data_IF_564022593491
#
_entry.id   IF_564022593491
#
_cell.length_a   1.000
_cell.length_b   1.000
_cell.length_c   1.000
_cell.angle_alpha   90.00
_cell.angle_beta   90.00
_cell.angle_gamma   90.00
#
_symmetry.space_group_name_H-M   'P 1'
#
loop_
_entity.id
_entity.type
_entity.pdbx_description
1 polymer ?
#
# COMPACT_ATOMS: atom_id res chain seq x y z
N UNK A 1 14.36 8.16 9.35
CA UNK A 1 13.60 8.54 7.88
C UNK A 1 12.31 8.79 8.43
N UNK A 2 11.30 8.08 8.71
CA UNK A 2 10.21 8.37 9.00
C UNK A 2 9.62 9.31 9.91
N UNK A 3 10.55 9.76 10.89
CA UNK A 3 10.06 11.27 11.90
C UNK A 3 10.75 11.95 11.25
N UNK A 4 11.96 11.83 10.16
CA UNK A 4 11.60 13.30 9.35
C UNK A 4 10.85 13.60 8.40
N UNK A 5 10.35 12.51 7.45
CA UNK A 5 9.35 12.99 6.79
C UNK A 5 7.78 13.55 7.64
N UNK A 6 7.36 13.10 9.03
CA UNK A 6 6.28 13.18 9.36
C UNK A 6 6.85 14.26 10.11
N UNK A 7 7.42 15.30 10.76
CA UNK A 7 8.00 16.35 11.06
C UNK A 7 8.35 15.80 12.71
N UNK A 8 8.14 14.82 13.00
CA UNK A 8 8.02 14.13 14.44
C UNK A 8 9.39 13.64 15.46
N UNK A 9 9.35 13.53 16.47
CA UNK A 9 10.49 13.42 17.09
C UNK A 9 10.31 11.80 17.44
N UNK A 10 9.09 11.15 17.56
CA UNK A 10 9.38 9.99 17.94
C UNK A 10 7.89 8.91 16.92
N UNK A 11 7.97 7.44 16.86
CA UNK A 11 6.80 7.17 16.24
C UNK A 11 6.69 5.79 16.60
N UNK A 12 5.48 5.28 16.74
CA UNK A 12 5.02 3.89 17.28
C UNK A 12 4.75 3.06 16.45
N UNK A 13 5.82 2.07 16.44
CA UNK A 13 4.95 0.41 15.32
C UNK A 13 3.97 0.00 15.54
N UNK A 14 3.05 -0.10 14.71
CA UNK A 14 1.72 -1.07 14.85
C UNK A 14 2.60 -2.32 14.76
N UNK A 15 2.91 -2.50 13.83
CA UNK A 15 3.44 -3.72 13.16
C UNK A 15 4.26 -4.10 11.93
N UNK A 16 5.38 -4.75 11.87
CA UNK A 16 5.64 -5.34 10.86
C UNK A 16 5.48 -6.58 10.06
N UNK A 17 5.86 -6.44 8.86
CA UNK A 17 5.39 -7.80 8.39
C UNK A 17 6.77 -8.07 7.09
N UNK A 18 7.07 -8.98 6.81
CA UNK A 18 7.78 -9.38 5.68
C UNK A 18 6.84 -10.16 4.53
N UNK A 19 7.52 -9.71 3.32
CA UNK A 19 6.82 -10.18 1.82
C UNK A 19 8.03 -11.09 1.36
N UNK A 20 7.33 -11.91 0.96
CA UNK A 20 8.45 -12.87 0.40
C UNK A 20 7.04 -13.34 -0.97
N UNK A 21 8.17 -13.17 -2.42
CA UNK A 21 7.43 -12.94 -3.87
C UNK A 21 8.47 -14.09 -4.34
N UNK A 22 8.12 -15.72 -3.94
CA UNK A 22 8.71 -16.73 -4.71
C UNK A 22 8.00 -16.44 -6.42
N UNK A 23 8.97 -17.62 -7.28
CA UNK A 23 9.11 -17.38 -8.43
C UNK A 23 7.35 -17.97 -8.97
N UNK A 24 6.83 -17.53 -9.46
CA UNK A 24 5.09 -17.80 -9.93
C UNK A 24 4.36 -17.88 -9.23
N UNK A 25 4.89 -16.87 -7.75
CA UNK A 25 3.97 -16.54 -6.89
C UNK A 25 2.56 -15.65 -7.33
N UNK A 26 1.59 -15.73 -6.94
CA UNK A 26 0.95 -14.89 -6.59
C UNK A 26 0.95 -13.54 -6.64
N UNK A 27 0.15 -12.51 -7.55
CA UNK A 27 0.60 -11.35 -7.68
C UNK A 27 -0.24 -10.70 -6.05
N UNK A 28 0.07 -9.01 -5.57
CA UNK A 28 -0.49 -8.29 -4.99
C UNK A 28 -1.59 -7.65 -5.55
N UNK A 29 -2.99 -7.86 -5.27
CA UNK A 29 -3.75 -6.78 -5.84
C UNK A 29 -4.00 -5.33 -5.59
N UNK A 30 -4.11 -4.70 -6.74
CA UNK A 30 -3.81 -2.92 -5.93
C UNK A 30 -4.38 -2.71 -4.92
N UNK A 31 -4.55 -2.00 -4.03
CA UNK A 31 -5.41 -1.81 -2.75
C UNK A 31 -4.63 -0.45 -1.87
N UNK A 32 -5.66 -0.42 -1.51
CA UNK A 32 -4.90 1.20 -0.02
C UNK A 32 -4.84 0.20 1.33
N UNK A 33 -3.91 0.41 1.98
CA UNK A 33 -3.90 -0.18 3.82
C UNK A 33 -4.81 0.49 4.48
N UNK A 34 -5.44 1.58 4.38
CA UNK A 34 -6.23 2.37 5.30
C UNK A 34 -7.14 1.54 6.00
N UNK A 35 -8.29 1.23 4.89
CA UNK A 35 -9.29 0.51 5.36
C UNK A 35 -9.23 -0.54 5.83
N UNK A 36 -7.95 -1.26 5.87
CA UNK A 36 -8.35 -2.64 6.69
C UNK A 36 -6.95 -2.42 7.75
N UNK A 37 -6.99 -1.10 8.19
CA UNK A 37 -6.26 -1.38 9.77
C UNK A 37 -7.88 -0.78 10.30
N UNK A 38 -6.80 -1.77 11.84
CA UNK A 38 -7.54 -1.92 13.19
C UNK A 38 -8.11 -0.21 13.55
N UNK A 39 -7.00 0.39 12.87
CA UNK A 39 -7.27 2.06 13.15
C UNK A 39 -7.51 3.14 12.39
N UNK A 40 -7.93 4.47 12.58
CA UNK A 40 -8.12 5.21 11.26
C UNK A 40 -7.08 6.56 12.01
N UNK A 41 -6.10 6.35 11.19
CA UNK A 41 -5.24 7.92 10.96
C UNK A 41 -4.84 8.31 9.93
N UNK A 42 -4.75 9.64 9.77
CA UNK A 42 -4.21 10.15 8.57
C UNK A 42 -3.10 10.52 8.60
N UNK A 43 -2.51 10.29 10.14
CA UNK A 43 -0.68 10.69 10.27
C UNK A 43 0.01 9.24 10.49
N UNK A 44 -0.74 7.74 9.89
CA UNK A 44 -0.33 6.55 9.69
C UNK A 44 0.53 6.69 8.65
N UNK A 45 2.01 6.17 8.68
CA UNK A 45 2.86 5.97 7.50
C UNK A 45 3.23 4.53 7.55
N UNK A 46 3.36 4.15 6.25
CA UNK A 46 4.13 2.14 5.84
C UNK A 46 5.30 3.15 5.41
N UNK A 47 6.56 2.49 5.61
CA UNK A 47 7.68 2.19 4.89
C UNK A 47 7.47 0.72 4.09
N UNK A 48 8.10 0.77 3.11
CA UNK A 48 8.44 -0.29 2.55
C UNK A 48 9.83 -0.67 1.91
N UNK A 49 10.68 -1.73 2.54
CA UNK A 49 12.19 -1.89 2.41
C UNK A 49 12.37 -2.84 1.72
N UNK A 50 13.24 -2.45 0.54
CA UNK A 50 13.26 -3.73 -0.38
C UNK A 50 14.80 -4.68 0.45
N UNK A 51 14.50 -5.94 0.19
CA UNK A 51 15.83 -6.41 0.92
C UNK A 51 16.51 -7.05 -0.10
N UNK A 52 15.96 -7.28 -1.32
CA UNK A 52 16.70 -7.40 -3.18
C UNK A 52 16.81 -6.71 -3.58
N UNK A 53 17.18 -6.67 -4.92
CA UNK A 53 17.17 -5.81 -6.25
C UNK A 53 15.69 -6.00 -6.56
N UNK A 54 14.56 -4.91 -6.46
CA UNK A 54 13.07 -4.90 -6.65
C UNK A 54 13.04 -4.26 -8.17
N UNK A 55 12.52 -5.56 -9.18
CA UNK A 55 12.23 -4.70 -10.71
C UNK A 55 10.91 -5.20 -10.88
N UNK A 56 10.68 -5.12 -12.25
CA UNK A 56 9.58 -5.57 -12.60
C UNK A 56 9.73 -6.61 -13.29
N UNK A 57 10.42 -7.32 -13.33
CA UNK A 57 10.44 -8.44 -13.64
C UNK A 57 10.04 -9.41 -12.23
N UNK A 58 11.01 -9.06 -10.97
CA UNK A 58 10.91 -10.27 -9.75
C UNK A 58 9.84 -9.39 -8.72
N UNK A 59 8.53 -8.69 -9.12
CA UNK A 59 7.36 -8.09 -8.32
C UNK A 59 8.03 -6.92 -7.31
N UNK A 60 8.67 -5.56 -7.93
CA UNK A 60 8.62 -4.45 -7.29
C UNK A 60 7.45 -4.18 -7.10
N UNK A 61 7.29 -3.32 -6.47
CA UNK A 61 6.09 -2.36 -5.79
C UNK A 61 5.92 -1.54 -6.93
N UNK A 62 4.77 -1.37 -7.40
CA UNK A 62 4.06 -0.31 -8.01
C UNK A 62 2.96 0.89 -7.32
N UNK A 63 2.77 2.03 -7.37
CA UNK A 63 1.80 2.83 -7.12
C UNK A 63 1.45 4.05 -8.14
N UNK A 64 0.19 4.20 -7.61
CA UNK A 64 -0.73 5.05 -8.47
C UNK A 64 -0.44 6.25 -8.02
N UNK A 65 0.07 7.28 -8.91
CA UNK A 65 0.44 8.97 -8.71
C UNK A 65 -0.90 9.96 -7.78
N UNK A 66 -0.69 10.47 -6.96
CA UNK A 66 -1.62 11.17 -6.18
C UNK A 66 -3.38 10.68 -6.17
N UNK A 67 -2.93 9.30 -6.11
CA UNK A 67 -4.26 8.52 -5.83
C UNK A 67 -4.18 9.22 -4.54
N UNK A 68 -3.65 9.26 -3.17
CA UNK A 68 -3.40 9.38 -1.75
C UNK A 68 -4.81 10.56 -1.98
N UNK A 69 -4.68 11.44 -3.01
CA UNK A 69 -6.02 12.70 -2.95
C UNK A 69 -7.18 12.45 -3.09
N UNK A 70 -7.26 11.29 -3.83
CA UNK A 70 -8.46 10.82 -3.78
C UNK A 70 -8.98 9.73 -3.27
N UNK A 71 -8.34 9.29 -2.51
CA UNK A 71 -8.94 8.26 -1.37
C UNK A 71 -10.25 8.56 -0.57
N UNK A 72 -10.90 7.54 -0.39
CA UNK A 72 -12.14 7.33 0.24
C UNK A 72 -11.61 5.97 1.41
N UNK A 73 -11.77 6.69 2.38
CA UNK A 73 -11.30 5.62 3.80
C UNK A 73 -12.68 4.67 3.99
N UNK A 74 -13.85 5.19 3.35
CA UNK A 74 -15.01 4.39 3.71
C UNK A 74 -14.97 3.42 2.78
N UNK A 75 -14.61 3.43 1.56
CA UNK A 75 -14.79 2.53 0.25
C UNK A 75 -13.58 1.32 0.64
N UNK A 76 -13.88 -0.19 0.56
CA UNK A 76 -13.37 -1.20 0.60
C UNK A 76 -11.71 -1.11 0.07
N UNK A 77 -10.84 -1.31 0.80
CA UNK A 77 -9.54 -0.82 0.33
C UNK A 77 -8.95 -1.62 -0.64
N UNK A 78 -9.74 -3.05 -1.70
CA UNK A 78 -9.59 -3.23 -2.67
C UNK A 78 -8.03 -5.13 -2.74
N UNK A 79 -8.53 -5.51 -1.31
CA UNK A 79 -7.57 -6.59 -0.84
C UNK A 79 -8.53 -8.07 -1.57
N UNK A 80 -7.81 -8.70 -1.89
CA UNK A 80 -8.62 -10.08 -2.49
C UNK A 80 -8.34 -10.70 -3.60
N UNK A 81 -8.60 -11.82 -4.54
CA UNK A 81 -8.15 -12.33 -5.70
C UNK A 81 -8.11 -11.55 -6.80
N UNK A 82 -9.18 -10.83 -6.68
CA UNK A 82 -9.04 -9.93 -8.41
C UNK A 82 -8.23 -8.71 -8.15
N UNK A 83 -6.82 -8.56 -8.75
CA UNK A 83 -5.91 -8.14 -9.27
C UNK A 83 -6.09 -6.21 -9.30
N UNK A 84 -6.93 -6.45 -9.73
CA UNK A 84 -7.64 -4.50 -10.47
C UNK A 84 -9.12 -4.45 -9.90
N UNK A 85 -10.11 -5.02 -8.74
CA UNK A 85 -10.65 -5.16 -8.04
C UNK A 85 -10.98 -3.28 -7.45
N UNK A 86 -9.87 -2.96 -6.90
CA UNK A 86 -9.78 -1.32 -6.49
C UNK A 86 -10.41 -0.14 -7.80
N UNK A 87 -10.35 -0.87 -9.09
CA UNK A 87 -10.72 0.25 -9.81
C UNK A 87 -12.10 0.38 -10.24
N UNK A 88 -12.51 -0.21 -9.73
CA UNK A 88 -13.93 -1.02 -9.83
C UNK A 88 -14.71 -0.12 -8.64
N UNK A 89 -14.05 -0.27 -8.01
CA UNK A 89 -14.61 1.10 -6.64
C UNK A 89 -14.07 2.55 -7.04
N UNK A 90 -12.83 2.79 -7.53
CA UNK A 90 -12.99 4.15 -7.95
C UNK A 90 -12.14 4.34 -9.45
N UNK A 91 -13.50 4.34 -10.35
CA UNK A 91 -13.21 4.38 -11.85
C UNK A 91 -12.49 6.02 -12.00
N UNK A 92 -12.14 7.09 -10.93
CA UNK A 92 -11.35 8.04 -11.44
C UNK A 92 -10.01 7.76 -11.13
N UNK A 93 -9.35 6.28 -11.06
CA UNK A 93 -8.17 5.77 -11.09
C UNK A 93 -7.73 5.66 -12.34
N UNK A 94 -9.09 4.92 -13.33
CA UNK A 94 -8.34 4.50 -14.64
C UNK A 94 -8.18 5.52 -15.66
N UNK A 95 -8.22 6.95 -15.19
CA UNK A 95 -7.98 8.02 -16.26
C UNK A 95 -6.59 8.64 -16.17
#
# INVERSE_FOLDING_TARGET
MLCQLAGIEGIRIWHDQTLQKPAWGNPSSWHMDVPNWSFHSPDAISIWIALNDATIQNGCMYYLPGSHRKADFQRKGGFGPDVGALFGQYPEFQT
#
